data_IF_348802858853
#
_entry.id   IF_348802858853
#
_cell.length_a   1.000
_cell.length_b   1.000
_cell.length_c   1.000
_cell.angle_alpha   90.00
_cell.angle_beta   90.00
_cell.angle_gamma   90.00
#
_symmetry.space_group_name_H-M   'P 1'
#
loop_
_entity.id
_entity.type
_entity.pdbx_description
1 polymer ?
#
# COMPACT_ATOMS: atom_id res chain seq x y z
N UNK A 1 -29.56 26.11 -11.48
CA UNK A 1 -27.81 26.29 -11.61
C UNK A 1 -27.51 24.73 -11.13
N UNK A 2 -26.47 23.64 -11.72
CA UNK A 2 -25.78 22.66 -11.61
C UNK A 2 -26.85 21.46 -11.59
N UNK A 3 -27.23 20.89 -12.50
CA UNK A 3 -27.79 19.27 -12.56
C UNK A 3 -25.95 18.69 -12.42
N UNK A 4 -26.20 17.71 -10.78
CA UNK A 4 -25.24 16.45 -10.87
C UNK A 4 -25.72 15.47 -10.63
N UNK A 5 -25.96 14.76 -11.82
CA UNK A 5 -26.01 13.75 -12.49
C UNK A 5 -24.64 12.73 -12.58
N UNK A 6 -24.93 11.99 -12.22
CA UNK A 6 -23.34 10.86 -12.13
C UNK A 6 -22.26 11.39 -11.55
N UNK A 7 -21.84 10.43 -10.66
CA UNK A 7 -20.28 10.12 -9.62
C UNK A 7 -20.05 9.03 -8.39
N UNK A 8 -21.17 8.55 -8.01
CA UNK A 8 -21.38 7.52 -6.73
C UNK A 8 -19.92 7.02 -6.85
N UNK A 9 -19.99 6.36 -8.03
CA UNK A 9 -18.45 5.57 -7.91
C UNK A 9 -17.21 6.56 -8.35
N UNK A 10 -16.86 7.70 -8.61
CA UNK A 10 -15.74 8.28 -8.59
C UNK A 10 -15.38 8.81 -7.25
N UNK A 11 -16.13 9.46 -5.94
CA UNK A 11 -16.24 10.09 -4.74
C UNK A 11 -15.44 8.91 -4.34
N UNK A 12 -16.47 7.65 -4.36
CA UNK A 12 -16.09 6.39 -3.29
C UNK A 12 -14.64 5.81 -4.00
N UNK A 13 -13.93 6.06 -4.74
CA UNK A 13 -12.56 5.53 -5.72
C UNK A 13 -11.85 6.52 -4.95
N UNK A 14 -12.05 7.91 -5.14
CA UNK A 14 -10.80 8.91 -4.18
C UNK A 14 -10.92 8.72 -2.75
N UNK A 15 -12.03 8.87 -2.62
CA UNK A 15 -12.14 8.09 -0.62
C UNK A 15 -10.96 7.32 -0.64
N UNK A 16 -11.29 6.17 -0.63
CA UNK A 16 -10.77 4.66 -1.14
C UNK A 16 -9.00 4.95 -1.11
N UNK A 17 -8.57 6.12 -2.39
CA UNK A 17 -7.15 6.12 -2.61
C UNK A 17 -6.93 7.16 -1.93
N UNK A 18 -7.62 8.40 -1.07
CA UNK A 18 -6.91 8.90 -0.12
C UNK A 18 -6.68 8.43 1.12
N UNK A 19 -7.61 7.22 2.01
CA UNK A 19 -7.55 6.77 3.11
C UNK A 19 -6.08 5.59 2.91
N UNK A 20 -6.18 5.23 1.76
CA UNK A 20 -5.04 4.67 1.66
C UNK A 20 -3.64 5.05 1.45
N UNK A 21 -3.67 6.45 0.93
CA UNK A 21 -2.45 7.59 0.76
C UNK A 21 -2.46 7.65 2.25
N UNK A 22 -3.31 7.83 3.15
CA UNK A 22 -2.67 8.10 4.42
C UNK A 22 -2.24 7.30 5.36
N UNK A 23 -2.42 5.60 4.93
CA UNK A 23 -2.47 4.45 5.66
C UNK A 23 -0.75 4.12 5.05
N UNK A 24 -0.26 4.63 3.84
CA UNK A 24 1.15 4.18 3.23
C UNK A 24 2.29 5.56 3.31
N UNK A 25 1.48 6.71 3.48
CA UNK A 25 2.15 8.11 3.94
C UNK A 25 2.77 8.68 2.31
N UNK A 26 2.96 7.82 1.54
CA UNK A 26 3.74 7.89 0.37
C UNK A 26 3.19 7.81 -1.00
N UNK A 27 2.34 6.93 -0.71
CA UNK A 27 1.78 6.30 -2.22
C UNK A 27 0.95 7.23 -2.73
N UNK A 28 1.67 6.67 -4.41
CA UNK A 28 0.62 7.48 -5.15
C UNK A 28 -0.43 7.18 -5.94
N UNK A 29 -1.64 8.14 -6.77
CA UNK A 29 -2.69 7.67 -6.59
C UNK A 29 -2.72 6.77 -7.41
N UNK A 30 -2.06 6.47 -8.94
CA UNK A 30 -1.93 5.34 -9.89
C UNK A 30 -1.81 4.32 -9.16
N UNK A 31 -0.48 4.24 -7.75
CA UNK A 31 -0.45 2.94 -7.36
C UNK A 31 -2.16 2.41 -6.22
N UNK A 32 -2.30 3.09 -5.41
CA UNK A 32 -3.15 3.32 -4.97
C UNK A 32 -4.74 2.57 -5.69
N UNK A 33 -5.13 3.29 -6.45
CA UNK A 33 -5.89 2.56 -7.53
C UNK A 33 -5.52 1.55 -8.11
N UNK A 34 -4.14 0.69 -8.63
CA UNK A 34 -3.53 -0.30 -8.89
C UNK A 34 -4.05 -1.10 -8.33
N UNK A 35 -3.32 -0.80 -6.93
CA UNK A 35 -3.16 -1.57 -5.58
C UNK A 35 -4.72 -2.42 -4.94
N UNK A 36 -5.88 -1.17 -5.07
CA UNK A 36 -7.22 -1.25 -4.59
C UNK A 36 -7.95 -2.10 -6.26
N UNK A 37 -7.39 -2.15 -7.25
CA UNK A 37 -8.43 -2.65 -7.99
C UNK A 37 -7.87 -3.64 -7.87
N UNK A 38 -6.22 -4.68 -7.91
CA UNK A 38 -5.94 -6.02 -7.65
C UNK A 38 -6.78 -6.68 -6.19
N UNK A 39 -7.04 -5.60 -5.33
CA UNK A 39 -7.66 -6.36 -3.55
C UNK A 39 -9.10 -6.01 -3.57
N UNK A 40 -9.75 -5.56 -5.02
CA UNK A 40 -11.07 -5.71 -4.94
C UNK A 40 -11.89 -4.43 -4.19
N UNK A 41 -11.31 -3.16 -4.08
CA UNK A 41 -11.12 -2.05 -3.66
C UNK A 41 -11.12 -2.27 -2.27
N UNK A 42 -10.09 -2.79 -1.40
CA UNK A 42 -10.15 -3.24 0.05
C UNK A 42 -8.68 -2.12 0.56
N UNK A 43 -9.15 -1.17 0.65
CA UNK A 43 -7.59 -0.05 1.33
C UNK A 43 -6.91 -1.16 2.36
N UNK A 44 -7.40 -1.59 3.12
CA UNK A 44 -6.22 -2.46 4.35
C UNK A 44 -5.84 -3.41 3.12
N UNK A 45 -6.05 -4.40 2.66
CA UNK A 45 -5.16 -5.07 2.09
C UNK A 45 -4.82 -4.23 0.09
N UNK A 46 -4.71 -3.22 0.19
CA UNK A 46 -4.10 -2.07 -0.99
C UNK A 46 -3.17 -2.09 -0.12
N UNK A 47 -3.09 -1.42 1.58
CA UNK A 47 -1.67 -0.69 1.86
C UNK A 47 -0.87 -1.92 1.67
N UNK A 48 -0.97 -2.94 2.64
CA UNK A 48 -0.30 -4.18 2.63
C UNK A 48 0.39 -4.30 1.32
N UNK A 49 -0.20 -4.57 0.19
CA UNK A 49 0.36 -4.57 -0.80
C UNK A 49 1.12 -3.76 -1.22
N UNK A 50 1.22 -2.22 -1.20
CA UNK A 50 1.88 -1.40 -1.82
C UNK A 50 3.48 -1.41 -0.64
N UNK A 51 3.05 -1.70 0.87
CA UNK A 51 4.04 -1.52 1.76
C UNK A 51 5.16 -2.83 1.34
N UNK A 52 4.47 -4.06 0.82
CA UNK A 52 5.04 -5.01 0.19
C UNK A 52 5.75 -4.80 -1.05
N UNK A 53 5.31 -4.26 -1.73
CA UNK A 53 5.88 -4.10 -3.35
C UNK A 53 7.22 -3.38 -3.34
N UNK A 54 7.02 -2.02 -2.29
CA UNK A 54 8.02 -1.02 -1.88
C UNK A 54 9.25 -1.85 -1.51
N UNK A 55 9.10 -3.36 -0.27
CA UNK A 55 10.52 -4.23 -0.14
C UNK A 55 10.65 -4.49 -1.01
N UNK A 56 9.36 -5.71 -1.94
CA UNK A 56 10.08 -6.57 -2.73
C UNK A 56 10.75 -5.64 -4.28
N UNK A 57 10.24 -4.02 -4.31
CA UNK A 57 11.34 -3.63 -5.62
C UNK A 57 12.60 -3.23 -4.64
N UNK A 58 12.79 -3.50 -3.47
CA UNK A 58 14.38 -3.54 -3.04
C UNK A 58 14.79 -4.34 -3.79
N UNK A 59 14.67 -5.56 -3.99
CA UNK A 59 15.20 -7.01 -4.35
C UNK A 59 15.41 -7.75 -2.89
N UNK A 60 15.54 -7.37 -1.74
CA UNK A 60 16.31 -7.70 -0.79
C UNK A 60 15.67 -9.45 -0.61
N UNK A 61 14.05 -9.48 -0.43
CA UNK A 61 13.65 -10.60 0.01
C UNK A 61 12.41 -11.44 -0.48
N UNK A 62 11.91 -12.14 -0.62
CA UNK A 62 10.12 -12.59 -1.06
C UNK A 62 9.26 -12.17 -0.48
N UNK A 63 8.44 -11.95 -0.77
CA UNK A 63 6.84 -11.18 -0.57
C UNK A 63 6.85 -12.03 1.04
N UNK A 64 6.54 -13.19 1.64
CA UNK A 64 6.61 -13.71 2.79
C UNK A 64 7.25 -13.23 3.35
N UNK A 65 8.67 -13.22 3.56
CA UNK A 65 9.48 -12.35 4.48
C UNK A 65 9.48 -10.93 4.42
N UNK A 66 8.60 -10.02 3.50
CA UNK A 66 8.13 -8.84 3.68
C UNK A 66 6.92 -8.84 4.47
N UNK A 67 5.67 -9.32 4.13
CA UNK A 67 4.71 -9.58 5.03
C UNK A 67 5.19 -9.68 6.49
N UNK A 68 5.85 -11.21 6.64
CA UNK A 68 6.39 -11.40 8.36
C UNK A 68 7.22 -9.94 8.68
N UNK A 69 8.27 -9.36 8.10
CA UNK A 69 9.18 -8.23 8.73
C UNK A 69 7.99 -7.02 8.86
N UNK A 70 7.09 -6.81 8.14
CA UNK A 70 5.66 -5.67 8.06
C UNK A 70 4.86 -5.74 9.18
N UNK A 71 4.92 -7.25 9.85
CA UNK A 71 3.75 -7.73 11.02
C UNK A 71 5.09 -7.61 12.27
N UNK A 72 6.06 -7.82 11.94
CA UNK A 72 7.15 -7.39 13.01
C UNK A 72 7.45 -5.81 12.97
N UNK A 73 7.22 -4.95 12.83
CA UNK A 73 7.80 -3.87 12.22
C UNK A 73 6.08 -2.87 12.08
N UNK A 74 4.91 -3.95 12.85
CA UNK A 74 3.45 -3.13 12.83
C UNK A 74 3.29 -2.34 11.77
N UNK A 75 3.25 -2.73 10.44
CA UNK A 75 3.19 -2.27 8.82
C UNK A 75 3.93 -1.18 9.27
N UNK A 76 5.15 -0.90 9.37
CA UNK A 76 5.62 -0.03 9.11
C UNK A 76 6.77 -0.47 8.12
N UNK A 77 6.84 0.43 6.57
CA UNK A 77 8.13 0.08 5.60
C UNK A 77 9.48 0.11 5.73
N UNK A 78 9.92 1.65 7.19
CA UNK A 78 11.14 1.46 7.40
C UNK A 78 11.55 0.86 7.96
N UNK A 79 10.91 1.06 9.12
CA UNK A 79 11.26 -0.43 10.48
C UNK A 79 11.48 -1.89 9.52
N UNK A 80 10.51 -2.24 8.65
CA UNK A 80 10.78 -3.50 8.17
C UNK A 80 11.87 -3.58 7.14
N UNK A 81 11.47 -2.69 6.40
CA UNK A 81 13.24 -2.12 5.43
C UNK A 81 14.33 -2.70 6.20
N UNK A 82 14.87 -2.05 7.08
CA UNK A 82 15.51 -1.73 7.76
C UNK A 82 16.30 -3.37 8.72
N UNK A 83 15.30 -3.90 8.98
CA UNK A 83 15.22 -5.48 9.73
C UNK A 83 15.61 -6.23 8.48
N UNK A 84 14.99 -6.11 7.70
CA UNK A 84 15.61 -7.19 6.07
C UNK A 84 16.56 -6.17 5.60
N UNK A 85 17.06 -5.15 5.69
CA UNK A 85 18.49 -5.27 5.34
C UNK A 85 19.77 -5.47 6.34
N UNK A 86 19.05 -5.55 6.91
CA UNK A 86 20.25 -5.93 8.44
C UNK A 86 20.04 -7.78 7.95
N UNK A 87 19.25 -8.35 7.96
CA UNK A 87 19.23 -9.91 7.25
C UNK A 87 20.12 -10.10 6.47
N UNK A 88 20.02 -9.25 5.26
CA UNK A 88 20.93 -9.82 4.08
C UNK A 88 22.21 -8.92 4.41
N UNK A 89 22.51 -8.00 5.28
CA UNK A 89 24.12 -7.99 5.32
C UNK A 89 24.68 -8.76 6.46
N UNK A 90 24.31 -9.58 6.73
CA UNK A 90 24.74 -10.15 8.17
C UNK A 90 25.24 -11.45 7.58
#
# INVERSE_FOLDING_TARGET
MACQEVGVSGELRANKVSRLQDAVGDAREDECVSALNATGWDVTAAAKRIKVDRLDRLGLVSRHLCEEALEKSKWNVQEAASSLLDAVQS
#
